data_IF_743941484094
#
_entry.id   IF_743941484094
#
_cell.length_a   1.000
_cell.length_b   1.000
_cell.length_c   1.000
_cell.angle_alpha   90.00
_cell.angle_beta   90.00
_cell.angle_gamma   90.00
#
_symmetry.space_group_name_H-M   'P 1'
#
loop_
_entity.id
_entity.type
_entity.pdbx_description
1 polymer ?
#
# COMPACT_ATOMS: atom_id res chain seq x y z
N UNK A 1 53.64 -27.29 3.94
CA UNK A 1 53.23 -26.11 5.16
C UNK A 1 52.61 -25.09 4.88
N UNK A 2 51.32 -25.40 4.47
CA UNK A 2 50.96 -24.08 3.16
C UNK A 2 49.53 -24.56 3.19
N UNK A 3 48.12 -24.88 4.07
CA UNK A 3 47.30 -25.17 3.63
C UNK A 3 45.98 -24.79 4.69
N UNK A 4 46.47 -23.75 6.00
CA UNK A 4 45.79 -23.59 6.95
C UNK A 4 45.18 -21.48 6.43
N UNK A 5 44.76 -21.53 5.46
CA UNK A 5 44.49 -19.82 5.27
C UNK A 5 43.00 -20.11 5.00
N UNK A 6 42.60 -21.01 4.72
CA UNK A 6 40.99 -21.28 4.39
C UNK A 6 39.95 -21.14 5.54
N UNK A 7 40.60 -21.88 6.89
CA UNK A 7 39.42 -22.03 7.77
C UNK A 7 39.04 -21.21 8.66
N UNK A 8 39.12 -20.11 8.68
CA UNK A 8 39.13 -19.07 9.61
C UNK A 8 38.60 -17.88 8.95
N UNK A 9 36.88 -17.91 8.37
CA UNK A 9 35.94 -16.49 8.18
C UNK A 9 34.79 -17.62 9.03
N UNK A 10 34.22 -16.61 10.26
CA UNK A 10 33.55 -16.79 10.66
C UNK A 10 31.90 -16.85 9.56
N UNK A 11 31.22 -17.80 8.96
CA UNK A 11 29.63 -17.86 8.93
C UNK A 11 28.88 -18.12 10.11
N UNK A 12 29.24 -18.38 11.30
CA UNK A 12 28.24 -18.48 12.61
C UNK A 12 28.31 -16.87 12.83
N UNK A 13 28.73 -15.81 12.37
CA UNK A 13 28.77 -14.13 13.42
C UNK A 13 27.24 -13.88 12.62
N UNK A 14 27.32 -14.16 11.17
CA UNK A 14 25.92 -13.96 10.40
C UNK A 14 24.82 -14.10 10.38
N UNK A 15 25.27 -15.44 10.78
CA UNK A 15 23.81 -16.47 11.09
C UNK A 15 23.06 -15.86 12.36
N UNK A 16 24.04 -15.12 13.51
CA UNK A 16 23.48 -15.06 14.39
C UNK A 16 23.10 -13.08 14.81
N UNK A 17 23.72 -13.01 13.49
CA UNK A 17 22.75 -11.09 13.55
C UNK A 17 21.58 -11.18 12.45
N UNK A 18 21.26 -12.17 11.42
CA UNK A 18 20.86 -12.28 10.79
C UNK A 18 19.25 -12.20 11.47
N UNK A 19 19.71 -13.40 12.55
CA UNK A 19 18.07 -13.47 13.69
C UNK A 19 17.98 -12.52 14.56
N UNK A 20 19.24 -11.75 14.73
CA UNK A 20 18.76 -10.61 15.82
C UNK A 20 18.50 -9.67 15.52
N UNK A 21 18.74 -9.30 13.82
CA UNK A 21 18.48 -8.15 13.28
C UNK A 21 17.12 -8.11 12.83
N UNK A 22 16.37 -9.54 12.34
CA UNK A 22 14.77 -9.78 12.23
C UNK A 22 13.85 -9.28 13.82
N UNK A 23 14.33 -9.52 15.11
CA UNK A 23 13.63 -9.81 16.38
C UNK A 23 13.94 -7.81 16.80
N UNK A 24 15.23 -7.27 16.09
CA UNK A 24 15.53 -5.69 16.34
C UNK A 24 14.67 -4.90 15.42
N UNK A 25 14.07 -5.14 14.51
CA UNK A 25 13.18 -4.23 13.18
C UNK A 25 11.91 -4.58 14.18
N UNK A 26 11.40 -5.29 15.31
CA UNK A 26 9.97 -4.85 15.56
C UNK A 26 9.73 -3.87 16.54
N UNK A 27 9.56 -2.14 15.75
CA UNK A 27 9.52 -1.00 16.48
C UNK A 27 7.89 -1.23 16.23
N UNK A 28 6.83 -0.75 17.55
CA UNK A 28 5.47 0.07 17.03
C UNK A 28 5.73 0.64 15.57
N UNK A 29 6.01 0.94 15.15
CA UNK A 29 6.12 1.67 13.82
C UNK A 29 6.19 0.76 12.95
N UNK A 30 6.82 -0.20 12.76
CA UNK A 30 6.68 -1.41 11.85
C UNK A 30 5.71 -2.05 11.81
N UNK A 31 5.05 -2.50 13.06
CA UNK A 31 3.79 -3.39 13.56
C UNK A 31 2.40 -2.07 12.95
N UNK A 32 2.13 -0.42 12.93
CA UNK A 32 1.70 0.00 12.45
C UNK A 32 1.29 -0.01 10.89
N UNK A 33 2.38 0.20 10.67
CA UNK A 33 2.81 -0.01 9.12
C UNK A 33 2.04 -1.03 8.41
N UNK A 34 2.70 -2.73 9.04
CA UNK A 34 2.39 -4.01 8.46
C UNK A 34 0.69 -4.17 9.06
N UNK A 35 0.06 -3.26 9.65
CA UNK A 35 -1.49 -3.47 10.02
C UNK A 35 -2.15 -2.39 9.29
N UNK A 36 -1.19 -1.36 9.02
CA UNK A 36 -2.91 -0.81 8.08
C UNK A 36 -2.29 -1.10 6.18
N UNK A 37 -1.11 -2.04 5.84
CA UNK A 37 -1.21 -2.23 4.61
C UNK A 37 -2.07 -3.53 4.91
N UNK A 38 -2.29 -4.30 5.82
CA UNK A 38 -3.06 -5.35 5.88
C UNK A 38 -4.54 -4.78 5.46
N UNK A 39 -5.05 -4.00 6.15
CA UNK A 39 -6.31 -3.22 5.89
C UNK A 39 -6.48 -2.93 4.37
N UNK A 40 -5.31 -2.56 3.66
CA UNK A 40 -5.21 -1.94 2.46
C UNK A 40 -5.28 -3.03 1.86
N UNK A 41 -4.17 -3.98 1.58
CA UNK A 41 -4.68 -5.15 1.18
C UNK A 41 -5.99 -6.04 1.26
N UNK A 42 -6.93 -6.02 2.42
CA UNK A 42 -8.03 -6.91 2.39
C UNK A 42 -8.92 -5.87 1.82
N UNK A 43 -9.45 -4.90 2.15
CA UNK A 43 -10.29 -3.57 1.13
C UNK A 43 -9.72 -3.66 0.06
N UNK A 44 -8.70 -3.93 -0.76
CA UNK A 44 -8.38 -3.69 -2.29
C UNK A 44 -8.86 -5.21 -2.92
N UNK A 45 -8.64 -6.29 -2.10
CA UNK A 45 -9.26 -7.63 -2.23
C UNK A 45 -10.85 -7.58 -2.58
N UNK A 46 -11.33 -6.82 -1.74
CA UNK A 46 -12.79 -6.76 -1.16
C UNK A 46 -13.78 -6.03 -2.23
N UNK A 47 -12.85 -4.62 -2.58
CA UNK A 47 -13.03 -3.87 -4.04
C UNK A 47 -13.09 -4.60 -5.33
N UNK A 48 -11.78 -5.45 -5.28
CA UNK A 48 -11.99 -6.48 -6.46
C UNK A 48 -13.32 -7.24 -6.43
N UNK A 49 -13.73 -7.84 -5.26
CA UNK A 49 -15.10 -8.74 -5.37
C UNK A 49 -15.99 -8.29 -5.45
N UNK A 50 -16.77 -6.89 -4.80
CA UNK A 50 -17.63 -6.31 -4.84
C UNK A 50 -17.90 -5.66 -6.04
N UNK A 51 -17.16 -5.24 -7.00
CA UNK A 51 -17.10 -4.93 -8.38
C UNK A 51 -17.31 -5.58 -9.49
N UNK A 52 -16.04 -6.46 -9.30
CA UNK A 52 -15.94 -7.98 -10.57
C UNK A 52 -17.47 -8.41 -10.44
N UNK A 53 -18.24 -8.74 -9.74
CA UNK A 53 -19.21 -9.45 -10.00
C UNK A 53 -19.96 -9.24 -10.97
N UNK A 54 -19.75 -7.49 -11.52
CA UNK A 54 -21.06 -6.96 -12.19
C UNK A 54 -20.00 -7.00 -13.60
N UNK A 55 -18.72 -7.04 -13.89
CA UNK A 55 -17.75 -7.51 -15.29
C UNK A 55 -18.64 -9.06 -15.61
N UNK A 56 -18.45 -10.04 -14.25
CA UNK A 56 -18.53 -11.59 -14.47
C UNK A 56 -19.75 -11.66 -14.85
N UNK A 57 -20.76 -10.71 -14.40
CA UNK A 57 -22.74 -10.83 -14.84
C UNK A 57 -22.57 -10.01 -16.51
N UNK A 58 -21.44 -9.24 -16.98
CA UNK A 58 -21.98 -8.42 -18.12
C UNK A 58 -21.33 -9.77 -19.33
N UNK A 59 -20.03 -10.32 -18.81
CA UNK A 59 -19.26 -11.50 -19.15
C UNK A 59 -20.29 -12.56 -19.64
N UNK A 60 -21.09 -13.26 -18.64
CA UNK A 60 -21.80 -14.31 -18.90
C UNK A 60 -22.79 -14.10 -19.76
N UNK A 61 -23.57 -12.33 -19.83
CA UNK A 61 -24.43 -12.45 -20.53
C UNK A 61 -23.87 -11.81 -21.95
N UNK A 62 -22.84 -11.94 -22.41
CA UNK A 62 -22.65 -11.33 -23.55
C UNK A 62 -22.72 -9.97 -23.84
N UNK A 63 -22.71 -9.20 -22.91
CA UNK A 63 -23.09 -7.90 -23.20
C UNK A 63 -21.87 -6.99 -23.04
N UNK A 64 -22.00 -5.20 -23.40
CA UNK A 64 -21.25 -4.29 -23.18
C UNK A 64 -20.48 -4.27 -21.68
N UNK A 65 -19.42 -4.68 -21.86
CA UNK A 65 -18.47 -3.95 -20.21
C UNK A 65 -17.66 -2.86 -20.43
N UNK A 66 -18.79 -2.30 -19.23
CA UNK A 66 -18.80 -0.97 -18.65
C UNK A 66 -17.53 -0.42 -17.99
N UNK A 67 -16.50 0.28 -18.33
CA UNK A 67 -15.25 0.55 -18.57
C UNK A 67 -15.28 1.38 -16.81
N UNK A 68 -16.34 1.87 -16.43
CA UNK A 68 -16.27 2.41 -14.92
C UNK A 68 -15.91 0.61 -13.88
N UNK A 69 -16.55 -0.28 -13.88
CA UNK A 69 -16.54 -1.53 -13.37
C UNK A 69 -14.73 -2.33 -12.96
N UNK A 70 -14.29 -2.15 -14.97
CA UNK A 70 -12.92 -2.41 -15.23
C UNK A 70 -12.18 -1.50 -13.98
N UNK A 71 -12.38 -0.09 -14.04
CA UNK A 71 -11.45 0.93 -13.01
C UNK A 71 -11.50 0.50 -11.76
N UNK A 72 -12.38 0.46 -11.03
CA UNK A 72 -12.27 -0.33 -9.74
C UNK A 72 -11.91 -1.62 -9.36
N UNK A 73 -12.01 -2.33 -10.28
CA UNK A 73 -10.85 -3.51 -10.18
C UNK A 73 -9.89 -3.41 -10.46
N UNK A 74 -9.15 -2.46 -11.36
CA UNK A 74 -7.82 -2.21 -11.70
C UNK A 74 -7.09 -1.23 -10.35
N UNK A 75 -8.01 -0.31 -10.01
CA UNK A 75 -7.70 0.35 -8.47
C UNK A 75 -7.31 -0.81 -7.17
N UNK A 76 -9.05 -1.58 -7.23
CA UNK A 76 -8.28 -2.98 -6.26
C UNK A 76 -7.18 -3.67 -6.46
N UNK A 77 -7.09 -3.89 -7.91
CA UNK A 77 -5.91 -4.98 -7.71
C UNK A 77 -4.64 -4.19 -7.70
N UNK A 78 -4.09 -2.75 -7.86
CA UNK A 78 -3.28 -1.76 -7.77
C UNK A 78 -2.76 -1.74 -6.32
N UNK A 79 -3.84 -1.78 -5.97
CA UNK A 79 -3.75 -1.63 -4.12
C UNK A 79 -3.45 -3.06 -3.48
N UNK A 80 -4.18 -3.67 -3.84
CA UNK A 80 -3.62 -5.35 -3.32
C UNK A 80 -2.35 -5.74 -3.20
N UNK A 81 -1.77 -5.39 -4.65
CA UNK A 81 -0.17 -5.99 -5.29
C UNK A 81 0.24 -4.87 -4.33
N UNK A 82 0.26 -3.47 -4.44
CA UNK A 82 1.03 -2.66 -3.60
C UNK A 82 1.32 -2.34 -2.49
N UNK A 83 0.07 -2.89 -1.69
CA UNK A 83 -0.03 -3.26 -0.32
C UNK A 83 0.67 -4.65 0.15
N UNK A 84 1.26 -5.71 -0.56
CA UNK A 84 1.41 -7.09 -0.38
C UNK A 84 3.16 -6.53 -0.61
N UNK A 85 3.23 -5.86 -1.77
CA UNK A 85 4.74 -5.62 -2.05
C UNK A 85 5.40 -4.34 -0.33
N UNK A 86 4.91 -3.89 -0.23
CA UNK A 86 4.99 -2.65 0.66
C UNK A 86 4.77 -3.07 1.75
N UNK A 87 4.19 -4.34 2.37
CA UNK A 87 4.64 -5.88 3.64
C UNK A 87 6.14 -6.20 3.69
N UNK A 88 6.79 -6.29 2.84
CA UNK A 88 7.94 -6.87 2.73
C UNK A 88 9.07 -6.29 3.26
N UNK A 89 9.83 -6.39 4.17
CA UNK A 89 10.98 -5.46 4.82
C UNK A 89 11.63 -5.51 3.41
N UNK A 90 11.76 -5.17 2.30
CA UNK A 90 12.74 -5.17 1.34
C UNK A 90 12.05 -3.32 0.60
N UNK A 91 10.89 -2.98 0.78
CA UNK A 91 10.82 -1.50 0.47
C UNK A 91 10.88 -0.84 1.62
N UNK A 92 11.46 0.17 1.71
CA UNK A 92 11.98 1.99 2.38
C UNK A 92 10.52 2.52 1.85
N UNK A 93 9.77 2.10 2.28
CA UNK A 93 8.09 3.10 2.30
C UNK A 93 7.78 4.49 2.15
N UNK A 94 8.96 4.95 3.36
CA UNK A 94 8.85 6.38 3.66
C UNK A 94 9.77 7.08 2.16
N UNK A 95 10.34 6.39 1.17
CA UNK A 95 10.93 6.75 -0.04
C UNK A 95 10.06 6.70 -1.13
N UNK A 96 9.26 5.83 -0.95
CA UNK A 96 8.29 5.33 -2.13
C UNK A 96 6.61 6.09 -1.84
N UNK A 97 6.70 6.93 -1.34
CA UNK A 97 5.38 8.02 -0.66
C UNK A 97 4.83 7.94 -2.11
N UNK A 98 5.45 8.11 -3.19
CA UNK A 98 4.60 8.49 -4.46
C UNK A 98 4.41 7.99 -5.04
N UNK A 99 4.44 6.46 -5.14
CA UNK A 99 3.09 5.26 -4.58
C UNK A 99 1.94 5.27 -3.89
N UNK A 100 2.15 5.25 -3.08
CA UNK A 100 1.04 5.63 -2.09
C UNK A 100 0.07 6.50 -2.70
N UNK A 101 0.85 7.90 -2.95
CA UNK A 101 -0.03 9.05 -3.36
C UNK A 101 -0.74 8.47 -4.96
N UNK A 102 0.17 7.54 -6.01
CA UNK A 102 -0.56 7.33 -7.17
C UNK A 102 -1.54 6.36 -7.31
N UNK A 103 -1.72 5.71 -5.81
CA UNK A 103 -2.58 4.49 -5.56
C UNK A 103 -3.80 5.66 -5.18
N UNK A 104 -3.94 5.88 -4.07
CA UNK A 104 -4.72 6.82 -3.33
C UNK A 104 -5.38 7.95 -4.52
N UNK A 105 -4.34 8.78 -5.55
CA UNK A 105 -4.95 8.98 -6.86
C UNK A 105 -6.40 8.16 -7.67
N UNK A 106 -5.63 7.35 -7.94
CA UNK A 106 -6.79 5.89 -8.64
C UNK A 106 -7.74 5.68 -7.92
N UNK A 107 -7.83 6.01 -6.64
CA UNK A 107 -9.05 5.35 -6.13
C UNK A 107 -9.93 6.40 -5.56
N UNK A 108 -9.47 7.52 -5.31
CA UNK A 108 -10.00 9.02 -5.77
C UNK A 108 -10.73 9.07 -6.99
N UNK A 109 -10.08 9.18 -8.21
CA UNK A 109 -11.14 8.86 -9.21
C UNK A 109 -12.04 8.04 -9.38
N UNK A 110 -11.89 6.92 -8.65
CA UNK A 110 -12.77 5.94 -8.75
C UNK A 110 -14.18 6.15 -7.91
N UNK A 111 -13.91 6.41 -6.71
CA UNK A 111 -15.05 7.40 -5.64
C UNK A 111 -15.34 8.56 -6.03
N UNK A 112 -15.13 9.63 -6.53
CA UNK A 112 -15.68 9.84 -7.76
C UNK A 112 -16.69 9.92 -8.26
N UNK A 113 -16.27 8.92 -9.34
CA UNK A 113 -17.43 7.93 -10.05
C UNK A 113 -18.36 7.52 -9.32
N UNK A 114 -18.19 6.64 -8.22
CA UNK A 114 -18.80 5.41 -7.69
C UNK A 114 -19.93 6.21 -6.92
N UNK A 115 -19.14 7.30 -5.82
CA UNK A 115 -19.54 8.33 -4.65
C UNK A 115 -21.22 9.26 -5.48
N UNK A 116 -20.78 9.79 -6.73
CA UNK A 116 -21.93 10.69 -7.37
C UNK A 116 -22.68 9.91 -8.00
N UNK A 117 -22.83 8.27 -7.98
CA UNK A 117 -23.43 6.94 -8.39
C UNK A 117 -24.35 6.58 -7.50
N UNK A 118 -23.75 6.63 -6.52
CA UNK A 118 -24.76 5.32 -5.71
C UNK A 118 -24.87 6.23 -4.36
N UNK A 119 -24.24 7.27 -3.56
CA UNK A 119 -24.76 8.26 -2.56
C UNK A 119 -25.59 8.75 -2.47
N UNK A 120 -26.09 9.20 -3.68
CA UNK A 120 -27.43 10.24 -3.91
C UNK A 120 -28.96 9.01 -4.07
N UNK A 121 -28.59 8.16 -4.78
CA UNK A 121 -29.30 7.32 -5.13
C UNK A 121 -30.09 6.28 -4.13
N UNK A 122 -31.44 6.15 -4.31
CA UNK A 122 -32.25 5.93 -3.32
C UNK A 122 -32.19 4.09 -3.52
N UNK A 123 -32.15 3.24 -2.83
CA UNK A 123 -32.04 1.97 -3.25
C UNK A 123 -33.73 1.06 -3.73
N UNK A 124 -34.74 1.75 -3.42
CA UNK A 124 -35.83 1.36 -3.06
C UNK A 124 -36.49 -0.09 -3.77
N UNK A 125 -35.94 -0.84 -2.66
CA UNK A 125 -35.65 -1.92 -2.34
C UNK A 125 -35.30 -2.83 -3.60
N UNK A 126 -34.12 -2.24 -4.55
CA UNK A 126 -32.92 -2.86 -5.28
C UNK A 126 -32.15 -3.09 -4.46
N UNK A 127 -31.75 -4.56 -4.15
CA UNK A 127 -30.47 -5.28 -3.16
C UNK A 127 -29.20 -4.71 -4.32
N UNK A 128 -28.94 -4.55 -5.16
CA UNK A 128 -27.81 -4.41 -6.54
C UNK A 128 -27.35 -3.07 -5.76
N UNK A 129 -28.39 -1.84 -5.79
CA UNK A 129 -28.14 -0.65 -5.38
C UNK A 129 -27.45 -0.45 -3.96
N UNK A 130 -28.13 -1.08 -3.00
CA UNK A 130 -28.03 -1.34 -1.68
C UNK A 130 -26.71 -1.70 -1.29
N UNK A 131 -25.82 -2.65 -2.14
CA UNK A 131 -24.89 -3.24 -2.27
C UNK A 131 -23.78 -2.11 -2.60
N UNK A 132 -23.71 -1.93 -3.67
CA UNK A 132 -23.68 -0.64 -4.63
C UNK A 132 -23.08 0.54 -3.59
N UNK A 133 -23.81 0.92 -2.21
CA UNK A 133 -24.07 2.22 -1.27
C UNK A 133 -23.10 1.46 -0.35
N UNK A 134 -23.38 0.23 0.24
CA UNK A 134 -21.88 -0.17 0.88
C UNK A 134 -20.39 -0.08 0.40
N UNK A 135 -20.40 -0.92 -0.83
CA UNK A 135 -19.12 -0.75 -1.42
C UNK A 135 -18.85 0.61 -1.99
N UNK A 136 -19.21 1.78 -1.92
CA UNK A 136 -18.96 3.30 -2.24
C UNK A 136 -17.78 3.43 -0.73
N UNK A 137 -18.42 2.65 0.57
CA UNK A 137 -17.80 3.17 2.22
C UNK A 137 -16.80 2.26 1.53
N UNK A 138 -16.63 0.81 1.63
CA UNK A 138 -15.48 0.35 1.91
C UNK A 138 -13.94 1.19 0.73
N UNK A 139 -14.36 1.25 -0.61
CA UNK A 139 -13.61 2.43 -1.28
C UNK A 139 -13.15 3.68 -1.22
N UNK A 140 -14.61 4.36 0.04
CA UNK A 140 -13.81 5.54 0.74
C UNK A 140 -13.07 5.29 1.84
N UNK A 141 -13.32 4.16 2.33
CA UNK A 141 -12.02 3.84 3.73
C UNK A 141 -10.49 3.51 3.07
N UNK A 142 -10.57 2.64 2.22
CA UNK A 142 -9.39 2.11 1.44
C UNK A 142 -8.59 3.55 1.07
N UNK A 143 -9.75 4.00 0.26
CA UNK A 143 -8.69 5.69 -0.43
C UNK A 143 -8.22 6.26 0.51
N UNK A 144 -8.76 6.69 2.07
CA UNK A 144 -7.89 7.49 2.94
C UNK A 144 -7.32 6.98 3.42
N UNK A 145 -7.07 5.47 4.00
CA UNK A 145 -5.81 4.87 4.25
C UNK A 145 -4.74 4.89 3.10
N UNK A 146 -4.89 5.10 1.98
CA UNK A 146 -3.91 5.33 1.10
C UNK A 146 -3.49 6.93 1.14
N UNK A 147 -4.37 7.36 1.21
CA UNK A 147 -3.63 8.87 1.98
C UNK A 147 -3.16 9.32 2.87
N UNK A 148 -3.60 8.66 4.21
CA UNK A 148 -2.73 8.65 5.12
C UNK A 148 -1.36 8.17 5.22
N UNK A 149 -1.22 6.90 4.50
CA UNK A 149 0.06 6.43 4.49
C UNK A 149 1.11 7.25 2.85
N UNK A 150 0.45 8.06 2.20
CA UNK A 150 1.24 8.58 0.87
C UNK A 150 1.41 10.22 2.43
N UNK A 151 0.82 10.63 3.07
CA UNK A 151 1.35 11.67 3.51
C UNK A 151 2.01 11.67 4.78
N UNK A 152 2.20 10.24 5.27
CA UNK A 152 2.82 10.21 6.33
C UNK A 152 4.49 9.69 5.96
N UNK A 153 4.52 8.88 4.64
CA UNK A 153 5.36 9.16 3.89
C UNK A 153 6.40 10.08 3.67
N UNK A 154 5.66 11.17 3.01
CA UNK A 154 6.01 12.90 2.65
C UNK A 154 6.35 13.01 3.75
N UNK A 155 6.22 13.44 4.83
CA UNK A 155 6.26 13.91 6.03
C UNK A 155 7.90 13.10 6.68
N UNK A 156 7.58 11.99 6.60
CA UNK A 156 8.84 11.35 6.73
C UNK A 156 10.49 11.48 6.02
N UNK A 157 10.00 11.65 5.01
CA UNK A 157 11.19 12.09 3.58
C UNK A 157 11.39 13.20 3.78
N UNK A 158 10.43 14.74 4.00
CA UNK A 158 10.96 15.86 3.70
C UNK A 158 11.66 15.84 5.47
N UNK A 159 11.21 15.14 6.62
CA UNK A 159 12.05 15.45 7.56
C UNK A 159 13.45 14.63 7.54
N UNK A 160 13.40 13.63 7.24
CA UNK A 160 14.93 13.05 7.21
C UNK A 160 15.55 13.81 5.89
N UNK A 161 15.09 14.58 4.89
CA UNK A 161 16.05 15.65 4.22
C UNK A 161 16.48 16.44 4.78
N UNK A 162 15.95 16.68 5.66
CA UNK A 162 16.43 18.25 6.26
C UNK A 162 17.42 17.82 7.21
N UNK A 163 17.15 17.08 8.04
CA UNK A 163 18.69 16.57 9.04
C UNK A 163 19.83 15.97 8.37
N UNK A 164 19.65 14.85 7.35
CA UNK A 164 20.70 14.89 6.29
C UNK A 164 21.76 16.65 5.70
N UNK A 165 20.61 17.55 5.67
CA UNK A 165 21.31 18.87 5.39
C UNK A 165 22.24 19.48 6.32
N UNK A 166 21.75 19.51 7.93
CA UNK A 166 22.06 20.22 8.81
C UNK A 166 23.73 19.79 9.48
N UNK A 167 23.74 18.29 8.81
CA UNK A 167 25.06 18.05 8.98
C UNK A 167 26.47 17.62 8.15
N UNK A 168 26.19 18.30 7.15
CA UNK A 168 27.24 18.58 5.97
C UNK A 168 28.07 20.11 6.13
N UNK A 169 27.53 20.66 7.91
CA UNK A 169 28.23 21.66 7.72
C UNK A 169 29.34 21.84 8.60
N UNK A 170 30.01 20.95 9.17
CA UNK A 170 31.13 20.34 10.26
C UNK A 170 32.37 19.53 9.84
N UNK A 171 32.73 19.50 8.84
CA UNK A 171 33.83 19.11 8.25
C UNK A 171 34.98 19.67 9.15
N UNK A 172 35.58 19.10 9.77
CA UNK A 172 36.92 19.92 10.36
C UNK A 172 38.17 20.54 9.79
N UNK A 173 37.63 21.45 9.79
CA UNK A 173 39.35 22.23 9.41
C UNK A 173 40.24 21.98 10.81
N UNK A 174 40.80 20.84 9.70
CA UNK A 174 42.32 20.61 10.74
C UNK A 174 43.16 21.64 9.82
N UNK A 175 43.69 22.49 10.80
CA UNK A 175 45.09 23.45 10.46
C UNK A 175 46.41 22.44 11.10
#
# INVERSE_FOLDING_TARGET
MALNFLSRGSLKGEKATLGTSFRSNFTIGALIRILIRFFQFVLGITVIGLYAVDLDRARKANSYTDGKWVWAVVCGTLGAVTSLVFMLPLVKAWFFFYIDALVWLFYLVAFGIFGKMYIPENPEGNAGIKRMKNAVWVLLTNMLLWFLTAVYGAVVFWKSRKARTSLTGRGQQHV
#
